data_IF_219051417391
#
_entry.id   IF_219051417391
#
_cell.length_a   1.000
_cell.length_b   1.000
_cell.length_c   1.000
_cell.angle_alpha   90.00
_cell.angle_beta   90.00
_cell.angle_gamma   90.00
#
_symmetry.space_group_name_H-M   'P 1'
#
loop_
_entity.id
_entity.type
_entity.pdbx_description
1 polymer ?
#
# COMPACT_ATOMS: atom_id res chain seq x y z
N UNK A 1 8.39 -46.92 -31.04
CA UNK A 1 9.76 -47.08 -31.93
C UNK A 1 10.40 -45.59 -31.35
N UNK A 2 11.66 -46.21 -31.37
CA UNK A 2 12.70 -45.05 -31.84
C UNK A 2 12.55 -43.35 -32.08
N UNK A 3 13.27 -42.85 -31.40
CA UNK A 3 14.77 -42.57 -31.26
C UNK A 3 15.21 -40.99 -30.74
N UNK A 4 15.89 -40.77 -29.66
CA UNK A 4 16.59 -40.19 -29.12
C UNK A 4 17.56 -39.72 -30.07
N UNK A 5 18.80 -38.27 -29.89
CA UNK A 5 20.26 -38.51 -30.37
C UNK A 5 20.82 -37.47 -29.32
N UNK A 6 21.32 -37.81 -28.78
CA UNK A 6 23.09 -37.15 -27.95
C UNK A 6 23.74 -36.69 -28.96
N UNK A 7 24.40 -35.56 -28.71
CA UNK A 7 25.81 -36.19 -29.21
C UNK A 7 26.92 -35.13 -29.03
N UNK A 8 27.38 -35.67 -27.51
CA UNK A 8 28.66 -34.94 -27.13
C UNK A 8 29.77 -35.59 -27.79
N UNK A 9 30.89 -34.33 -28.18
CA UNK A 9 32.59 -34.84 -28.99
C UNK A 9 33.64 -33.94 -27.79
N UNK A 10 34.03 -34.42 -27.65
CA UNK A 10 35.72 -34.27 -26.85
C UNK A 10 36.19 -34.91 -28.19
N UNK A 11 37.56 -34.32 -27.82
CA UNK A 11 38.72 -34.62 -28.41
C UNK A 11 40.12 -33.95 -27.49
N UNK A 12 41.09 -34.91 -26.77
CA UNK A 12 41.97 -34.46 -26.28
C UNK A 12 43.17 -34.34 -27.12
N UNK A 13 44.12 -33.69 -26.97
CA UNK A 13 45.24 -33.67 -26.08
C UNK A 13 46.68 -32.80 -26.17
N UNK A 14 47.20 -32.50 -25.17
CA UNK A 14 48.12 -31.84 -24.19
C UNK A 14 49.44 -31.19 -25.54
N UNK A 15 49.42 -30.14 -24.60
CA UNK A 15 51.67 -29.99 -25.06
C UNK A 15 52.02 -28.85 -23.94
N UNK A 16 52.49 -29.44 -22.85
CA UNK A 16 53.63 -28.69 -21.79
C UNK A 16 54.52 -27.82 -22.32
N UNK A 17 54.91 -27.16 -22.42
CA UNK A 17 56.15 -26.44 -21.59
C UNK A 17 55.70 -25.29 -20.76
N UNK A 18 57.25 -24.95 -19.96
CA UNK A 18 57.01 -24.13 -18.73
C UNK A 18 56.92 -22.35 -18.84
N UNK A 19 57.09 -21.96 -17.35
CA UNK A 19 57.86 -21.24 -16.96
C UNK A 19 57.70 -19.73 -17.29
N UNK A 20 57.06 -18.81 -16.90
CA UNK A 20 57.15 -17.28 -16.75
C UNK A 20 56.26 -16.76 -15.24
N UNK A 21 56.98 -16.64 -14.33
CA UNK A 21 56.95 -16.07 -12.88
C UNK A 21 56.70 -14.40 -13.57
N UNK A 22 55.58 -14.29 -13.07
CA UNK A 22 55.14 -12.73 -13.15
C UNK A 22 53.23 -12.77 -12.42
N UNK A 23 53.90 -12.22 -11.04
CA UNK A 23 52.67 -12.16 -9.85
C UNK A 23 51.73 -11.16 -10.99
N UNK A 24 50.21 -11.54 -11.03
CA UNK A 24 49.64 -10.82 -11.09
C UNK A 24 48.64 -10.44 -9.96
N UNK A 25 48.96 -9.99 -9.52
CA UNK A 25 48.05 -9.72 -7.80
C UNK A 25 46.53 -8.98 -8.86
N UNK A 26 45.36 -10.08 -9.07
CA UNK A 26 43.91 -9.64 -9.17
C UNK A 26 43.60 -9.15 -7.92
N UNK A 27 43.52 -7.85 -7.93
CA UNK A 27 42.70 -6.95 -7.66
C UNK A 27 40.69 -7.34 -7.67
N UNK A 28 40.58 -8.10 -7.03
CA UNK A 28 38.98 -8.35 -6.73
C UNK A 28 38.49 -7.07 -6.23
N UNK A 29 37.94 -6.40 -7.54
CA UNK A 29 37.09 -4.79 -7.07
C UNK A 29 35.72 -5.43 -6.53
N UNK A 30 35.37 -5.59 -5.22
CA UNK A 30 34.75 -5.45 -4.34
C UNK A 30 33.70 -4.45 -4.47
N UNK A 31 32.81 -4.26 -5.26
CA UNK A 31 31.90 -3.35 -5.47
C UNK A 31 30.87 -3.54 -3.91
N UNK A 32 31.83 -2.97 -2.94
CA UNK A 32 30.63 -2.62 -1.83
C UNK A 32 29.81 -1.54 -2.36
N UNK A 33 28.34 -1.79 -2.65
CA UNK A 33 27.81 -0.83 -2.97
C UNK A 33 27.12 -0.44 -1.72
N UNK A 34 27.64 0.62 -0.89
CA UNK A 34 27.46 1.76 -0.32
C UNK A 34 25.67 2.17 -0.32
N UNK A 35 24.73 1.52 0.23
CA UNK A 35 23.67 1.66 0.20
C UNK A 35 23.82 2.82 0.99
N UNK A 36 23.54 4.32 -0.15
CA UNK A 36 23.79 5.41 0.36
C UNK A 36 21.74 5.50 1.05
N UNK A 37 22.05 5.35 2.17
CA UNK A 37 20.64 5.55 2.97
C UNK A 37 20.05 6.99 2.76
N UNK A 38 18.79 7.13 2.10
CA UNK A 38 18.00 8.18 1.94
C UNK A 38 18.22 8.73 3.21
N UNK A 39 18.19 10.27 3.30
CA UNK A 39 18.06 10.63 4.71
C UNK A 39 16.56 10.30 5.00
N UNK A 40 15.82 10.42 6.10
CA UNK A 40 14.64 10.28 6.28
C UNK A 40 13.72 11.58 6.19
N UNK A 41 12.65 11.40 5.26
CA UNK A 41 11.96 12.29 4.78
C UNK A 41 11.54 12.82 6.31
N UNK A 42 10.87 14.04 6.23
CA UNK A 42 10.63 14.76 7.51
C UNK A 42 9.09 14.31 7.57
N UNK A 43 8.69 13.34 8.70
CA UNK A 43 7.22 13.17 8.64
C UNK A 43 6.62 14.13 9.27
N UNK A 44 5.68 14.77 8.75
CA UNK A 44 4.91 15.63 9.08
C UNK A 44 3.69 14.82 10.03
N UNK A 45 3.28 15.95 11.25
CA UNK A 45 1.65 15.25 12.30
C UNK A 45 0.53 16.40 11.66
N UNK A 46 -0.03 16.16 12.02
CA UNK A 46 -1.92 16.68 11.83
C UNK A 46 -1.74 17.37 13.04
N UNK A 47 -1.63 18.67 13.03
CA UNK A 47 -1.44 20.00 14.56
C UNK A 47 -2.89 21.19 14.51
N UNK A 48 -3.45 20.62 13.08
CA UNK A 48 -4.63 21.61 12.63
C UNK A 48 -5.97 20.92 12.68
N UNK A 49 -6.86 21.85 12.75
CA UNK A 49 -8.72 21.19 12.62
C UNK A 49 -9.08 20.93 11.54
N UNK A 50 -8.35 20.68 9.98
CA UNK A 50 -8.75 20.76 8.93
C UNK A 50 -7.81 20.15 7.40
N UNK A 51 -8.08 19.11 7.49
CA UNK A 51 -7.48 18.57 5.91
C UNK A 51 -7.21 19.23 4.94
N UNK A 52 -6.07 19.82 4.36
CA UNK A 52 -5.68 20.32 2.85
C UNK A 52 -6.56 19.90 1.66
N UNK A 53 -7.59 20.09 0.85
CA UNK A 53 -8.34 19.95 -0.26
C UNK A 53 -7.52 20.41 -1.21
N UNK A 54 -7.01 21.31 -1.42
CA UNK A 54 -6.34 22.47 -2.44
C UNK A 54 -5.52 21.32 -3.28
N UNK A 55 -5.69 21.24 -4.38
CA UNK A 55 -5.24 20.40 -5.84
C UNK A 55 -5.74 19.36 -5.74
N UNK A 56 -7.40 18.68 -5.10
CA UNK A 56 -8.09 17.99 -5.14
C UNK A 56 -8.45 17.67 -6.73
N UNK A 57 -8.38 16.54 -7.23
CA UNK A 57 -8.51 16.40 -8.86
C UNK A 57 -9.93 14.94 -8.22
N UNK A 58 -10.89 15.47 -8.92
CA UNK A 58 -11.62 13.95 -9.18
C UNK A 58 -11.72 12.82 -9.90
N UNK A 59 -10.59 13.67 -11.10
CA UNK A 59 -10.56 12.53 -12.30
C UNK A 59 -9.12 12.14 -12.24
N UNK A 60 -8.04 12.26 -11.52
CA UNK A 60 -6.91 12.25 -10.76
C UNK A 60 -6.47 12.47 -9.46
N UNK A 61 -6.61 11.33 -8.70
CA UNK A 61 -6.38 11.54 -6.97
C UNK A 61 -4.95 11.45 -6.37
N UNK A 62 -3.90 10.65 -7.63
CA UNK A 62 -2.68 9.82 -7.41
C UNK A 62 -2.59 9.37 -8.58
N UNK A 63 -1.45 9.97 -9.34
CA UNK A 63 -0.48 8.78 -10.41
C UNK A 63 -0.39 7.36 -9.96
N UNK A 64 -0.33 6.60 -11.11
CA UNK A 64 -0.12 5.12 -11.25
C UNK A 64 1.24 5.15 -10.95
N UNK A 65 2.57 5.90 -11.14
CA UNK A 65 3.93 5.99 -10.49
C UNK A 65 3.56 5.86 -9.34
N UNK A 66 3.35 6.40 -8.67
CA UNK A 66 3.65 7.18 -6.97
C UNK A 66 2.74 6.29 -6.45
N UNK A 67 1.42 5.25 -6.71
CA UNK A 67 0.47 4.57 -6.30
C UNK A 67 1.19 3.26 -6.24
N UNK A 68 1.66 2.87 -7.43
CA UNK A 68 2.29 1.57 -7.44
C UNK A 68 4.02 1.68 -7.34
N UNK A 69 4.60 2.44 -6.43
CA UNK A 69 6.01 2.27 -6.15
C UNK A 69 5.78 1.84 -4.61
N UNK A 70 6.10 0.80 -5.15
CA UNK A 70 6.79 -0.33 -3.34
C UNK A 70 7.84 0.30 -2.86
N UNK A 71 8.85 1.02 -3.91
CA UNK A 71 9.87 1.51 -2.96
C UNK A 71 10.43 2.84 -2.54
N UNK A 72 9.22 3.51 -2.09
CA UNK A 72 9.20 4.76 -1.28
C UNK A 72 9.15 4.99 0.06
N UNK A 73 9.26 3.77 0.87
CA UNK A 73 9.54 3.08 2.42
C UNK A 73 10.20 2.06 2.86
N UNK A 74 11.37 2.10 3.65
CA UNK A 74 11.46 0.42 3.93
C UNK A 74 10.64 0.11 5.29
N UNK A 75 10.98 -0.96 5.33
CA UNK A 75 10.33 -0.83 6.99
C UNK A 75 10.62 -0.41 8.48
N UNK A 76 12.25 0.13 8.28
CA UNK A 76 12.77 1.32 9.19
C UNK A 76 11.38 2.47 8.98
N UNK A 77 11.52 2.67 7.68
CA UNK A 77 11.02 4.65 7.52
C UNK A 77 9.55 4.15 8.10
N UNK A 78 8.82 3.25 7.24
CA UNK A 78 7.47 3.02 8.50
C UNK A 78 7.96 3.03 9.58
N UNK A 79 8.24 1.96 10.47
CA UNK A 79 8.26 2.12 12.08
C UNK A 79 8.50 3.23 12.51
N UNK A 80 9.29 4.49 12.28
CA UNK A 80 9.65 5.67 12.55
C UNK A 80 8.50 6.44 11.85
N UNK A 81 8.05 6.42 11.00
CA UNK A 81 6.49 6.85 10.52
C UNK A 81 5.13 6.48 11.69
N UNK A 82 5.09 5.35 11.43
CA UNK A 82 3.98 5.26 13.26
C UNK A 82 4.46 5.29 14.43
N UNK A 83 5.92 5.68 14.28
CA UNK A 83 6.59 6.22 16.02
C UNK A 83 6.10 7.09 15.88
N UNK A 84 6.18 8.06 14.94
CA UNK A 84 6.24 9.54 15.43
C UNK A 84 4.47 10.17 14.95
N UNK A 85 3.71 9.24 14.18
CA UNK A 85 2.30 9.51 14.26
C UNK A 85 1.39 9.00 15.86
N UNK A 86 2.16 8.21 15.87
CA UNK A 86 1.67 7.22 17.11
C UNK A 86 2.18 7.93 18.56
N UNK A 87 2.59 9.12 18.36
CA UNK A 87 3.62 9.83 19.94
C UNK A 87 2.43 10.28 20.82
N UNK A 88 2.64 9.69 21.85
CA UNK A 88 2.31 9.47 22.97
C UNK A 88 0.34 8.60 23.18
N UNK A 89 0.56 8.07 22.31
CA UNK A 89 -0.19 6.57 22.03
C UNK A 89 -0.27 5.98 23.37
N UNK A 90 -1.60 5.83 23.80
CA UNK A 90 -2.41 5.17 24.96
C UNK A 90 -2.78 3.50 24.62
N UNK A 91 -2.62 2.27 24.59
CA UNK A 91 -3.04 1.16 24.66
C UNK A 91 -5.08 1.68 24.95
N UNK A 92 -5.44 0.81 23.83
CA UNK A 92 -6.89 0.42 24.46
C UNK A 92 -7.53 0.50 26.06
N UNK A 93 -8.73 0.35 25.89
CA UNK A 93 -9.35 0.03 27.58
C UNK A 93 -9.34 -1.22 27.44
N UNK A 94 -9.05 -2.56 26.49
CA UNK A 94 -8.89 -3.48 26.13
C UNK A 94 -7.52 -4.23 26.13
N UNK A 95 -7.00 -3.36 26.43
CA UNK A 95 -5.17 -3.72 26.34
C UNK A 95 -4.62 -3.70 24.89
N UNK A 96 -5.31 -3.58 23.71
CA UNK A 96 -5.55 -2.76 22.67
C UNK A 96 -3.69 -2.37 22.88
N UNK A 97 -2.92 -2.39 21.73
CA UNK A 97 -1.67 -1.66 22.06
C UNK A 97 -1.75 -0.53 20.19
N UNK A 98 -1.15 -0.25 20.34
CA UNK A 98 -0.42 1.01 19.20
C UNK A 98 -0.19 0.50 18.10
N UNK A 99 -0.81 1.38 17.62
CA UNK A 99 -0.09 0.47 15.74
C UNK A 99 1.58 -0.01 15.87
N UNK A 100 2.08 1.13 16.09
CA UNK A 100 3.75 1.24 16.41
C UNK A 100 4.63 -0.06 17.48
N UNK A 101 3.24 -0.62 17.99
CA UNK A 101 3.43 -1.69 19.02
C UNK A 101 2.76 -3.02 18.54
N UNK A 102 2.14 -2.89 18.20
CA UNK A 102 1.31 -4.06 17.57
C UNK A 102 2.45 -5.20 16.95
N UNK A 103 1.97 -6.54 16.87
CA UNK A 103 2.56 -7.34 16.80
C UNK A 103 1.34 -8.86 16.29
N UNK A 104 1.44 -9.03 15.09
CA UNK A 104 0.87 -10.55 14.48
C UNK A 104 1.78 -11.27 14.06
N UNK A 105 0.95 -12.46 14.00
CA UNK A 105 1.25 -13.85 13.24
C UNK A 105 0.66 -13.72 12.02
N UNK A 106 1.64 -14.20 10.99
CA UNK A 106 1.71 -13.69 9.57
C UNK A 106 1.45 -15.47 8.77
N UNK A 107 0.26 -15.77 8.54
CA UNK A 107 0.60 -17.27 7.71
C UNK A 107 1.08 -17.00 6.32
N UNK A 108 2.04 -18.33 6.03
CA UNK A 108 2.30 -18.21 4.28
C UNK A 108 1.37 -17.97 3.60
N UNK A 109 1.67 -16.46 2.93
CA UNK A 109 0.71 -16.69 1.26
C UNK A 109 1.49 -17.23 0.22
N UNK A 110 1.46 -18.49 -0.53
CA UNK A 110 1.86 -18.46 -2.25
C UNK A 110 1.71 -17.43 -2.62
N UNK A 111 2.85 -17.26 -3.81
CA UNK A 111 2.79 -16.43 -4.98
C UNK A 111 1.57 -16.71 -5.77
N UNK A 112 0.98 -15.29 -5.91
CA UNK A 112 -0.07 -15.60 -7.33
C UNK A 112 -0.09 -14.36 -8.32
N UNK A 113 -0.63 -14.17 -9.29
CA UNK A 113 -0.70 -13.19 -10.21
C UNK A 113 -0.96 -11.76 -9.31
N UNK A 114 -1.47 -11.44 -8.78
CA UNK A 114 -1.13 -10.19 -8.02
C UNK A 114 -0.09 -10.08 -7.03
N UNK A 115 0.25 -10.77 -6.20
CA UNK A 115 1.22 -10.56 -5.13
C UNK A 115 2.46 -11.74 -5.16
N UNK A 116 3.57 -11.22 -4.96
CA UNK A 116 4.19 -12.21 -4.61
C UNK A 116 4.53 -13.34 -3.23
N UNK A 117 5.11 -14.47 -2.99
CA UNK A 117 4.79 -15.18 -1.80
C UNK A 117 5.78 -14.47 -0.44
N UNK A 118 4.81 -14.32 0.31
CA UNK A 118 5.03 -14.27 1.90
C UNK A 118 5.38 -15.24 2.73
N UNK A 119 6.65 -15.21 3.40
CA UNK A 119 7.15 -16.09 4.30
C UNK A 119 6.02 -16.19 5.65
N UNK A 120 5.76 -17.33 5.96
CA UNK A 120 4.77 -17.33 7.11
C UNK A 120 5.78 -16.53 8.34
N UNK A 121 5.64 -16.04 9.62
CA UNK A 121 6.50 -15.43 10.43
C UNK A 121 5.81 -15.42 11.85
N UNK A 122 5.90 -14.90 13.02
CA UNK A 122 5.06 -15.19 14.58
C UNK A 122 5.59 -13.81 14.99
N UNK A 123 4.99 -12.72 15.54
CA UNK A 123 5.41 -11.59 16.26
C UNK A 123 5.37 -10.69 15.19
N UNK A 124 4.90 -10.81 14.02
CA UNK A 124 5.44 -9.56 12.99
C UNK A 124 5.22 -8.13 13.45
N UNK A 125 5.49 -7.27 13.49
CA UNK A 125 5.36 -6.11 13.74
C UNK A 125 4.69 -5.14 12.65
N UNK A 126 3.62 -4.39 12.97
CA UNK A 126 3.05 -3.52 12.12
C UNK A 126 3.94 -2.92 10.97
N UNK A 127 5.08 -2.59 11.00
CA UNK A 127 5.82 -2.05 10.12
C UNK A 127 6.17 -2.87 9.21
N UNK A 128 6.63 -4.11 9.77
CA UNK A 128 7.14 -5.16 8.82
C UNK A 128 6.21 -5.68 8.17
N UNK A 129 4.96 -5.76 8.26
CA UNK A 129 3.63 -6.76 7.69
C UNK A 129 3.18 -5.69 7.01
N UNK A 130 3.51 -4.44 6.82
CA UNK A 130 3.09 -3.33 5.69
C UNK A 130 4.43 -3.17 4.41
N UNK A 131 5.31 -3.37 5.28
CA UNK A 131 6.86 -2.98 4.77
C UNK A 131 6.60 -4.34 3.53
N UNK A 132 6.58 -5.56 3.92
CA UNK A 132 6.61 -6.78 3.33
C UNK A 132 5.34 -7.31 1.83
N UNK A 133 4.07 -6.97 2.32
CA UNK A 133 2.88 -6.79 1.84
C UNK A 133 2.73 -5.67 0.50
N UNK A 134 3.18 -4.39 1.14
CA UNK A 134 3.62 -3.52 0.10
C UNK A 134 4.84 -3.98 -0.95
N UNK A 135 5.95 -4.47 -0.48
CA UNK A 135 6.55 -5.39 -1.61
C UNK A 135 6.12 -6.23 -2.18
N UNK A 136 5.64 -7.21 -1.66
CA UNK A 136 5.19 -8.70 -2.34
C UNK A 136 4.45 -8.55 -3.48
N UNK A 137 3.15 -7.07 -3.21
CA UNK A 137 1.64 -6.54 -4.03
C UNK A 137 2.37 -5.54 -4.88
N UNK A 138 3.40 -5.12 -5.07
CA UNK A 138 4.30 -3.89 -5.74
C UNK A 138 2.46 -2.82 -5.36
N UNK A 139 2.69 -2.54 -4.38
CA UNK A 139 1.62 -1.14 -3.86
C UNK A 139 2.88 -0.46 -3.14
N UNK A 140 2.58 1.07 -3.24
CA UNK A 140 3.40 1.81 -2.47
C UNK A 140 2.80 1.88 -1.01
N UNK A 141 3.80 1.70 0.21
CA UNK A 141 3.45 1.31 1.63
C UNK A 141 2.97 2.81 2.16
N UNK A 142 3.53 3.80 1.35
CA UNK A 142 2.46 4.90 1.82
C UNK A 142 1.08 5.16 1.72
N UNK A 143 0.77 4.51 0.53
CA UNK A 143 -0.94 4.62 0.26
C UNK A 143 -1.37 3.47 1.18
N UNK A 144 -0.58 2.31 1.94
CA UNK A 144 -1.26 1.42 2.58
C UNK A 144 -1.46 1.96 4.18
N UNK A 145 -0.61 3.07 4.23
CA UNK A 145 -0.67 4.00 5.58
C UNK A 145 -1.89 5.42 5.87
N UNK A 146 -1.78 5.41 4.29
CA UNK A 146 -3.34 6.59 4.07
C UNK A 146 -4.19 5.76 4.24
N UNK A 147 -4.18 4.30 4.01
CA UNK A 147 -5.52 3.56 3.52
C UNK A 147 -6.20 3.21 5.58
N UNK A 148 -4.87 2.19 6.04
CA UNK A 148 -5.20 2.20 7.25
C UNK A 148 -5.66 3.71 8.03
N UNK A 149 -5.48 4.46 7.73
CA UNK A 149 -5.93 5.90 8.59
C UNK A 149 -7.43 6.44 8.25
N UNK A 150 -7.67 6.12 6.79
CA UNK A 150 -8.69 6.77 5.80
C UNK A 150 -9.85 5.52 6.77
N UNK A 151 -9.61 4.12 6.76
CA UNK A 151 -10.80 3.33 7.09
C UNK A 151 -11.02 2.99 8.28
N UNK A 152 -9.54 3.07 8.72
CA UNK A 152 -9.93 2.98 10.88
C UNK A 152 -9.28 3.96 11.90
N UNK A 153 -9.17 5.05 11.33
CA UNK A 153 -8.38 6.07 11.78
C UNK A 153 -6.47 5.46 12.84
N UNK A 154 -6.46 4.39 12.10
CA UNK A 154 -5.79 3.39 13.03
C UNK A 154 -4.24 4.09 13.22
N UNK A 155 -3.84 5.05 12.14
CA UNK A 155 -2.46 5.22 12.80
C UNK A 155 -1.75 6.22 13.47
N UNK A 156 -3.46 6.91 13.92
CA UNK A 156 -3.32 7.99 15.15
C UNK A 156 -3.97 7.49 15.85
N UNK A 157 -4.58 6.16 16.13
CA UNK A 157 -5.69 5.58 17.25
C UNK A 157 -5.15 5.48 18.45
N UNK A 158 -5.84 5.77 19.32
CA UNK A 158 -4.94 6.03 20.66
C UNK A 158 -6.67 5.71 21.95
N UNK A 159 -6.03 5.17 22.98
CA UNK A 159 -6.65 4.89 24.11
C UNK A 159 -7.80 4.24 23.77
N UNK A 160 -9.42 5.27 24.40
CA UNK A 160 -10.89 5.04 23.75
C UNK A 160 -11.07 5.07 22.24
N UNK A 161 -9.95 5.05 21.38
CA UNK A 161 -10.06 4.99 19.89
C UNK A 161 -9.81 3.76 19.46
N UNK A 162 -8.89 2.85 20.26
CA UNK A 162 -8.28 2.17 19.95
C UNK A 162 -8.76 0.47 20.57
N UNK A 163 -9.06 -0.02 19.79
CA UNK A 163 -9.97 -1.21 20.19
C UNK A 163 -9.76 -2.83 19.17
N UNK A 164 -9.35 -3.62 19.30
CA UNK A 164 -9.14 -4.80 18.70
C UNK A 164 -10.04 -5.11 17.58
N UNK A 165 -10.73 -4.83 17.29
CA UNK A 165 -11.83 -4.78 16.07
C UNK A 165 -11.62 -3.72 14.73
N UNK A 166 -10.50 -2.79 15.41
CA UNK A 166 -10.38 -1.97 14.41
C UNK A 166 -9.19 -2.64 13.46
N UNK A 167 -8.39 -3.58 13.80
CA UNK A 167 -7.06 -4.00 13.33
C UNK A 167 -7.52 -5.70 12.76
N UNK A 168 -8.81 -6.02 13.26
CA UNK A 168 -9.21 -6.77 12.32
C UNK A 168 -10.13 -6.39 11.37
N UNK A 169 -10.55 -4.72 10.99
CA UNK A 169 -11.10 -4.49 9.94
C UNK A 169 -10.00 -3.69 9.53
N UNK A 170 -8.79 -3.21 9.37
CA UNK A 170 -7.86 -2.42 9.82
C UNK A 170 -7.85 -1.19 8.04
N UNK A 171 -8.40 -2.37 7.44
CA UNK A 171 -8.82 -1.45 5.49
C UNK A 171 -9.92 -1.46 5.21
N UNK A 172 -11.06 -2.31 6.18
CA UNK A 172 -12.29 -2.27 5.95
C UNK A 172 -12.77 -3.19 4.38
N UNK A 173 -11.44 -4.28 3.85
CA UNK A 173 -11.86 -5.15 2.73
C UNK A 173 -12.32 -6.07 2.96
N UNK A 174 -13.78 -6.14 2.45
CA UNK A 174 -14.55 -7.35 2.86
C UNK A 174 -15.25 -7.46 3.86
N UNK A 175 -15.49 -6.38 4.25
CA UNK A 175 -16.27 -6.45 5.94
C UNK A 175 -17.65 -5.62 5.43
N UNK A 176 -18.62 -6.46 6.40
CA UNK A 176 -20.30 -5.85 5.61
C UNK A 176 -20.19 -4.78 7.03
N UNK A 177 -20.89 -3.89 6.25
CA UNK A 177 -21.19 -2.89 7.43
C UNK A 177 -22.40 -3.23 8.71
N UNK A 178 -21.55 -3.04 9.92
CA UNK A 178 -22.05 -3.55 11.45
C UNK A 178 -22.42 -5.05 11.63
N UNK A 179 -21.67 -5.52 10.44
CA UNK A 179 -21.07 -7.17 11.18
C UNK A 179 -19.84 -7.55 11.38
N UNK A 180 -19.46 -8.62 12.14
CA UNK A 180 -18.01 -8.69 11.86
C UNK A 180 -17.33 -9.29 10.67
N UNK A 181 -16.05 -8.82 10.38
CA UNK A 181 -15.25 -9.34 9.21
C UNK A 181 -15.13 -11.00 9.06
N UNK A 182 -15.55 -11.50 7.89
CA UNK A 182 -15.65 -13.48 7.59
C UNK A 182 -13.88 -13.69 8.22
N UNK A 183 -13.96 -14.90 8.65
CA UNK A 183 -12.06 -14.91 9.29
C UNK A 183 -11.11 -15.00 8.32
N UNK A 184 -11.50 -15.05 7.26
CA UNK A 184 -10.23 -15.30 5.87
C UNK A 184 -10.01 -13.84 5.30
N UNK A 185 -10.42 -13.06 5.62
CA UNK A 185 -10.50 -11.51 5.20
C UNK A 185 -9.74 -10.72 6.73
N UNK A 186 -10.48 -11.17 8.36
CA UNK A 186 -10.08 -10.56 9.75
C UNK A 186 -8.66 -10.42 9.73
N UNK A 187 -8.54 -9.79 10.64
CA UNK A 187 -7.15 -9.39 11.21
C UNK A 187 -6.02 -8.65 10.31
N UNK A 188 -4.93 -7.87 11.06
CA UNK A 188 -4.39 -6.62 10.63
C UNK A 188 -3.47 -7.18 9.45
N UNK A 189 -3.13 -8.31 9.29
CA UNK A 189 -2.37 -8.96 7.80
C UNK A 189 -3.11 -9.03 7.29
N UNK A 190 -4.40 -9.95 7.14
CA UNK A 190 -5.17 -10.27 6.57
C UNK A 190 -6.02 -8.90 5.55
N UNK A 191 -6.47 -7.68 6.29
CA UNK A 191 -6.59 -7.01 5.91
C UNK A 191 -5.76 -5.98 4.84
N UNK A 192 -4.45 -6.19 5.33
CA UNK A 192 -3.31 -4.99 4.80
C UNK A 192 -3.31 -6.19 2.98
N UNK A 193 -2.77 -7.62 2.90
CA UNK A 193 -2.75 -8.18 2.19
C UNK A 193 -3.62 -8.18 1.08
N UNK A 194 -5.26 -8.08 1.64
CA UNK A 194 -6.04 -8.33 0.64
C UNK A 194 -6.59 -6.82 -0.22
N UNK A 195 -5.95 -5.93 0.77
CA UNK A 195 -6.11 -4.29 0.32
C UNK A 195 -5.21 -4.31 -1.03
N UNK A 196 -4.62 -3.98 -0.96
CA UNK A 196 -2.80 -4.13 -1.47
C UNK A 196 -3.22 -5.80 -3.08
N UNK A 197 -3.47 -6.58 -2.89
CA UNK A 197 -3.58 -7.95 -3.69
C UNK A 197 -5.06 -6.94 -4.51
N UNK A 198 -6.13 -6.27 -3.98
CA UNK A 198 -7.28 -5.95 -4.49
C UNK A 198 -7.12 -5.13 -5.44
N UNK A 199 -6.20 -3.88 -5.04
CA UNK A 199 -5.59 -2.54 -5.93
C UNK A 199 -4.79 -3.22 -7.13
N UNK A 200 -4.06 -4.18 -6.99
CA UNK A 200 -3.53 -5.29 -8.44
C UNK A 200 -4.70 -5.62 -8.93
N UNK A 201 -5.46 -6.20 -8.49
CA UNK A 201 -6.57 -6.90 -9.41
C UNK A 201 -7.31 -6.08 -10.24
N UNK A 202 -7.51 -4.84 -9.68
CA UNK A 202 -8.09 -3.73 -10.26
C UNK A 202 -7.43 -3.19 -11.50
N UNK A 203 -5.90 -3.47 -10.91
CA UNK A 203 -4.76 -2.99 -12.38
C UNK A 203 -5.12 -4.19 -13.57
N UNK A 204 -5.41 -5.37 -13.06
CA UNK A 204 -4.75 -6.35 -13.92
C UNK A 204 -5.93 -6.65 -14.76
N UNK A 205 -7.59 -6.69 -14.07
CA UNK A 205 -8.44 -6.53 -14.73
C UNK A 205 -9.35 -5.33 -14.52
N UNK A 206 -8.92 -4.35 -15.14
CA UNK A 206 -10.13 -3.16 -14.65
C UNK A 206 -11.30 -3.18 -15.63
N UNK A 207 -11.62 -3.89 -16.23
CA UNK A 207 -13.20 -4.16 -16.92
C UNK A 207 -13.90 -5.51 -16.07
N UNK A 208 -13.45 -5.39 -15.22
CA UNK A 208 -14.12 -6.24 -13.93
C UNK A 208 -15.22 -5.41 -12.93
N UNK A 209 -14.76 -4.22 -12.97
CA UNK A 209 -15.49 -3.22 -12.10
C UNK A 209 -16.35 -2.02 -12.39
N UNK A 210 -16.52 -1.90 -11.83
CA UNK A 210 -17.75 -0.30 -12.04
C UNK A 210 -16.74 1.39 -12.61
N UNK A 211 -15.54 1.25 -12.15
CA UNK A 211 -14.85 2.41 -12.07
C UNK A 211 -13.74 1.58 -13.68
N UNK A 212 -13.51 2.37 -14.87
CA UNK A 212 -11.89 1.93 -15.58
C UNK A 212 -12.00 3.22 -15.82
N UNK A 213 -10.50 3.21 -15.94
CA UNK A 213 -10.08 4.57 -16.50
C UNK A 213 -9.70 4.79 -17.67
N UNK A 214 -9.97 6.18 -18.66
CA UNK A 214 -10.15 6.65 -19.83
C UNK A 214 -11.46 6.79 -20.20
N UNK A 215 -12.75 6.03 -19.32
CA UNK A 215 -13.56 5.62 -20.22
C UNK A 215 -14.50 6.77 -19.00
N UNK A 216 -15.95 7.61 -19.75
CA UNK A 216 -16.79 8.28 -18.38
C UNK A 216 -17.99 7.60 -17.88
N UNK A 217 -17.69 7.80 -16.38
CA UNK A 217 -18.47 7.09 -15.56
C UNK A 217 -19.53 8.24 -15.32
N UNK A 218 -21.00 7.78 -15.08
CA UNK A 218 -21.84 8.33 -13.73
C UNK A 218 -21.11 7.98 -12.40
N UNK A 219 -20.43 9.63 -11.70
CA UNK A 219 -20.11 9.12 -9.83
C UNK A 219 -20.68 9.71 -9.03
N UNK A 220 -21.48 8.85 -8.08
CA UNK A 220 -22.68 9.50 -7.42
C UNK A 220 -21.40 10.23 -5.97
N UNK A 221 -22.49 11.39 -5.16
CA UNK A 221 -22.28 12.20 -4.39
C UNK A 221 -22.15 11.37 -3.02
N UNK A 222 -22.84 10.30 -3.13
CA UNK A 222 -23.49 9.26 -1.45
C UNK A 222 -23.79 8.30 -2.22
N UNK A 223 -24.32 7.36 -1.38
CA UNK A 223 -25.44 6.12 -1.58
C UNK A 223 -26.33 6.16 -2.16
N UNK A 224 -26.94 7.63 -1.71
CA UNK A 224 -28.69 7.68 -1.54
C UNK A 224 -28.50 8.81 -3.24
N UNK A 225 -29.21 8.01 -3.82
CA UNK A 225 -29.83 8.16 -5.19
C UNK A 225 -30.36 9.67 -5.56
N UNK A 226 -31.23 10.82 -4.09
CA UNK A 226 -31.18 11.96 -4.22
C UNK A 226 -29.84 12.92 -4.43
N UNK A 227 -29.09 12.75 -3.85
CA UNK A 227 -27.59 13.13 -3.81
C UNK A 227 -27.43 13.49 -5.02
N UNK A 228 -27.68 12.54 -6.06
CA UNK A 228 -26.83 12.89 -7.79
C UNK A 228 -25.59 12.63 -7.87
N UNK A 229 -25.10 13.43 -8.60
CA UNK A 229 -23.34 12.95 -9.17
C UNK A 229 -23.24 13.63 -10.54
N UNK A 230 -21.90 13.27 -10.77
CA UNK A 230 -21.56 14.07 -11.85
C UNK A 230 -20.96 12.75 -13.01
N UNK A 231 -20.92 12.92 -14.53
CA UNK A 231 -19.82 12.12 -15.35
C UNK A 231 -18.28 12.81 -15.09
N UNK A 232 -17.39 11.58 -14.46
CA UNK A 232 -15.97 11.39 -14.70
C UNK A 232 -15.69 10.62 -15.99
N UNK A 233 -14.01 11.36 -16.57
CA UNK A 233 -13.42 10.75 -17.07
C UNK A 233 -12.40 10.16 -15.99
N UNK A 234 -11.95 9.46 -15.41
CA UNK A 234 -10.81 8.88 -14.68
C UNK A 234 -9.26 8.91 -15.62
N UNK A 235 -8.28 9.52 -14.92
CA UNK A 235 -7.36 9.62 -15.61
C UNK A 235 -6.72 8.55 -15.61
N UNK A 236 -6.34 7.27 -14.79
CA UNK A 236 -5.56 6.35 -14.77
C UNK A 236 -5.96 5.56 -13.74
N UNK A 237 -5.07 4.31 -13.57
CA UNK A 237 -5.63 3.11 -12.89
C UNK A 237 -5.50 3.03 -11.26
N UNK A 238 -4.76 3.63 -10.86
CA UNK A 238 -4.52 4.36 -9.13
C UNK A 238 -5.78 5.06 -8.80
N UNK A 239 -6.57 6.08 -10.01
CA UNK A 239 -7.50 6.86 -9.09
C UNK A 239 -9.13 5.85 -9.10
N UNK A 240 -9.11 5.17 -10.77
CA UNK A 240 -10.22 4.20 -10.78
C UNK A 240 -10.05 3.12 -9.82
N UNK A 241 -9.43 2.47 -9.04
CA UNK A 241 -9.08 1.28 -8.21
C UNK A 241 -9.65 1.88 -6.36
N UNK A 242 -9.47 3.41 -6.20
CA UNK A 242 -9.80 4.60 -5.62
C UNK A 242 -11.06 4.25 -5.74
N UNK A 243 -11.47 4.38 -6.80
CA UNK A 243 -13.28 3.94 -7.01
C UNK A 243 -13.74 3.65 -6.62
N UNK A 244 -12.95 2.50 -6.80
CA UNK A 244 -13.44 0.70 -7.30
C UNK A 244 -13.60 0.49 -5.58
N UNK A 245 -12.29 1.06 -5.19
CA UNK A 245 -12.45 0.55 -3.41
C UNK A 245 -13.32 1.79 -2.43
N UNK A 246 -13.93 2.78 -2.96
CA UNK A 246 -14.49 3.63 -2.22
C UNK A 246 -15.27 4.28 -3.31
N UNK A 247 -16.89 3.96 -4.05
CA UNK A 247 -17.56 4.39 -5.10
C UNK A 247 -18.20 6.07 -4.89
N UNK A 248 -17.51 6.79 -4.21
CA UNK A 248 -18.54 8.21 -4.19
C UNK A 248 -17.23 9.37 -4.45
N UNK A 249 -17.49 10.04 -5.26
CA UNK A 249 -16.59 11.62 -5.27
C UNK A 249 -17.11 13.16 -4.00
N UNK A 250 -16.89 13.40 -3.72
CA UNK A 250 -16.97 14.39 -2.75
C UNK A 250 -18.05 15.83 -3.42
N UNK A 251 -18.86 15.93 -2.89
CA UNK A 251 -20.14 17.31 -3.44
C UNK A 251 -19.40 18.32 -2.70
N UNK A 252 -20.21 19.80 -3.20
CA UNK A 252 -19.72 21.12 -2.70
C UNK A 252 -19.16 21.28 -1.29
N UNK A 253 -20.10 20.97 -0.93
CA UNK A 253 -19.95 21.04 0.89
C UNK A 253 -18.70 20.10 1.43
N UNK A 254 -18.27 18.84 1.01
CA UNK A 254 -17.21 18.43 1.37
C UNK A 254 -16.23 18.70 1.17
N UNK A 255 -16.11 19.09 -0.09
CA UNK A 255 -15.23 20.09 -0.71
C UNK A 255 -14.84 21.23 -0.61
N UNK A 256 -15.77 22.11 0.58
CA UNK A 256 -15.34 23.30 1.32
C UNK A 256 -15.14 22.98 2.73
N UNK A 257 -14.96 21.59 2.67
CA UNK A 257 -14.48 20.60 4.48
C UNK A 257 -15.88 21.03 5.12
N UNK A 258 -17.22 21.10 4.95
CA UNK A 258 -18.40 21.38 5.26
C UNK A 258 -18.99 19.71 5.35
N UNK A 259 -19.75 19.30 6.80
CA UNK A 259 -20.53 18.07 6.65
C UNK A 259 -21.50 18.19 5.83
N UNK A 260 -22.46 17.76 5.30
CA UNK A 260 -23.70 17.43 4.68
C UNK A 260 -24.22 15.95 4.57
N UNK A 261 -25.86 16.10 4.69
CA UNK A 261 -26.19 14.92 4.19
C UNK A 261 -26.18 13.51 2.56
N UNK A 262 -24.89 15.10 1.91
CA UNK A 262 -24.99 14.03 0.73
C UNK A 262 -23.10 14.19 0.69
N UNK A 263 -22.29 14.53 1.58
CA UNK A 263 -20.70 14.81 1.78
C UNK A 263 -20.18 13.63 1.66
N UNK A 264 -19.04 13.46 0.95
CA UNK A 264 -18.72 11.89 1.05
C UNK A 264 -17.19 12.62 0.85
N UNK A 265 -16.14 11.94 2.36
CA UNK A 265 -14.85 12.20 2.44
C UNK A 265 -13.71 11.32 2.16
N UNK A 266 -14.47 10.05 1.61
CA UNK A 266 -13.42 8.75 1.43
C UNK A 266 -12.62 9.18 0.51
N UNK A 267 -12.52 9.72 -0.94
CA UNK A 267 -11.63 9.78 -1.90
C UNK A 267 -10.53 11.46 -1.53
N UNK A 268 -11.42 11.99 -0.87
CA UNK A 268 -11.30 13.57 -0.46
C UNK A 268 -10.16 13.53 0.64
N UNK A 269 -11.08 12.62 1.91
CA UNK A 269 -9.87 12.39 2.69
C UNK A 269 -8.09 11.51 2.08
N UNK A 270 -8.63 10.34 1.33
CA UNK A 270 -7.67 9.54 1.17
C UNK A 270 -6.29 10.78 0.13
N UNK A 271 -6.44 12.15 -0.67
CA UNK A 271 -5.77 12.20 -0.93
C UNK A 271 -5.10 13.56 0.26
N UNK A 272 -6.07 13.93 0.52
CA UNK A 272 -5.11 14.78 1.81
C UNK A 272 -4.46 14.33 3.51
N UNK A 273 -4.82 13.28 3.16
CA UNK A 273 -3.70 12.39 4.10
C UNK A 273 -2.35 12.06 3.55
N UNK A 274 -3.11 11.57 2.24
CA UNK A 274 -1.28 11.55 1.21
C UNK A 274 -0.96 12.83 0.98
N UNK A 275 -1.49 13.70 0.70
CA UNK A 275 -0.74 15.38 0.75
C UNK A 275 -0.34 15.41 2.13
N UNK A 276 -0.63 15.45 3.17
CA UNK A 276 -0.35 16.20 4.41
C UNK A 276 0.77 15.35 4.80
N UNK A 277 1.32 13.77 4.75
CA UNK A 277 2.27 12.96 4.77
C UNK A 277 3.08 12.77 4.14
N UNK A 278 3.06 13.20 3.34
CA UNK A 278 4.12 12.38 2.01
C UNK A 278 4.41 13.20 0.43
N UNK A 279 3.06 14.44 0.81
CA UNK A 279 3.60 15.46 -0.26
C UNK A 279 2.74 15.22 -1.37
N UNK A 280 2.92 15.62 -2.27
CA UNK A 280 2.26 15.95 -4.10
C UNK A 280 1.72 13.96 -3.98
N UNK A 281 0.54 13.76 -4.45
CA UNK A 281 0.43 12.55 -5.15
C UNK A 281 0.62 12.36 -6.73
N UNK A 282 0.80 13.41 -7.30
CA UNK A 282 1.21 13.60 -8.46
C UNK A 282 2.78 13.16 -8.81
N UNK A 283 3.33 12.33 -9.82
CA UNK A 283 4.78 12.21 -10.28
C UNK A 283 5.14 13.55 -10.91
N UNK A 284 6.47 13.82 -10.36
CA UNK A 284 7.35 15.01 -10.76
C UNK A 284 7.91 15.26 -12.42
#
# INVERSE_FOLDING_TARGET
MRRKKNSARQWLALGLVSVGVGGAVLWAASWLGADVARPPRPVATFTGTQLDFTGFDPARIIDDEVFFDSTTMTAADIDQFLTVQGEGCQPGSDGTPCLAHYVTDVPAMPANEHCAEIADASNMGAAEVISQVATACEVNPEVLLVLLQKEQGLVTASGRGLEEWRYASATGYGCPDGATCAGDVAGFFNQVYRAAWQFQRYRAYPEDFDHVAGVPHQVGYHPRPECGGTELTISNQATAGLYNYTPYQPDPAALAGLEGACASHGNLNFYAWYKLWFGSPYAS
#
